data_IF_635783027907
#
_entry.id   IF_635783027907
#
_cell.length_a   1.000
_cell.length_b   1.000
_cell.length_c   1.000
_cell.angle_alpha   90.00
_cell.angle_beta   90.00
_cell.angle_gamma   90.00
#
_symmetry.space_group_name_H-M   'P 1'
#
loop_
_entity.id
_entity.type
_entity.pdbx_description
1 polymer ?
#
# COMPACT_ATOMS: atom_id res chain seq x y z
N UNK A 1 14.94 -1.80 33.70
CA UNK A 1 14.59 -0.49 33.90
C UNK A 1 15.48 0.59 33.66
N UNK A 2 16.72 0.58 34.47
CA UNK A 2 18.06 1.32 34.43
C UNK A 2 18.61 1.27 32.78
N UNK A 3 18.20 1.30 32.16
CA UNK A 3 18.82 0.71 30.78
C UNK A 3 18.21 2.10 30.32
N UNK A 4 16.56 2.50 30.03
CA UNK A 4 16.28 3.69 29.67
C UNK A 4 16.56 5.16 30.58
N UNK A 5 17.26 5.17 31.27
CA UNK A 5 17.73 6.21 32.15
C UNK A 5 18.84 7.31 31.45
N UNK A 6 19.76 6.80 30.36
CA UNK A 6 20.44 7.61 30.05
C UNK A 6 19.96 8.35 28.68
N UNK A 7 18.90 7.89 28.21
CA UNK A 7 18.36 8.27 27.11
C UNK A 7 18.32 7.98 25.75
N UNK A 8 19.91 6.95 25.65
CA UNK A 8 20.13 6.52 24.14
C UNK A 8 19.41 5.50 23.97
N UNK A 9 18.88 4.73 24.38
CA UNK A 9 17.66 3.54 23.78
C UNK A 9 16.54 4.57 23.13
N UNK A 10 15.86 5.41 24.03
CA UNK A 10 14.70 6.29 22.89
C UNK A 10 15.35 6.83 21.50
N UNK A 11 16.52 7.46 21.79
CA UNK A 11 17.49 8.12 20.53
C UNK A 11 17.53 7.10 19.72
N UNK A 12 18.40 5.76 19.87
CA UNK A 12 18.22 4.54 18.81
C UNK A 12 16.94 4.02 18.63
N UNK A 13 15.97 3.91 19.11
CA UNK A 13 14.25 3.21 18.71
C UNK A 13 13.96 4.72 17.12
N UNK A 14 14.01 5.49 18.15
CA UNK A 14 13.99 6.80 16.05
C UNK A 14 15.16 6.64 15.51
N UNK A 15 16.47 6.53 15.89
CA UNK A 15 17.45 6.43 14.87
C UNK A 15 17.26 5.18 13.99
N UNK A 16 17.22 4.30 14.14
CA UNK A 16 16.59 2.94 13.98
C UNK A 16 15.25 2.94 12.33
N UNK A 17 14.45 3.79 12.77
CA UNK A 17 13.07 4.64 11.61
C UNK A 17 13.76 5.20 10.99
N UNK A 18 14.07 6.15 11.75
CA UNK A 18 14.16 7.69 10.60
C UNK A 18 16.36 8.24 10.77
N UNK A 19 16.94 7.19 10.29
CA UNK A 19 18.47 7.66 11.04
C UNK A 19 19.16 9.66 10.55
N UNK A 20 18.21 9.99 9.63
CA UNK A 20 18.26 11.53 9.21
C UNK A 20 17.68 12.24 10.49
N UNK A 21 16.97 11.76 11.86
CA UNK A 21 16.64 12.70 12.88
C UNK A 21 17.46 12.91 13.93
N UNK A 22 18.29 11.99 14.41
CA UNK A 22 19.11 11.79 15.75
C UNK A 22 20.87 11.12 14.93
N UNK A 23 21.76 11.95 15.34
CA UNK A 23 23.37 11.83 14.95
C UNK A 23 23.82 10.61 16.22
N UNK A 24 23.71 9.35 16.25
CA UNK A 24 24.02 8.51 17.17
C UNK A 24 25.36 9.06 18.30
N UNK A 25 26.57 9.61 17.44
CA UNK A 25 27.72 9.68 17.64
C UNK A 25 27.71 11.03 18.56
N UNK A 26 26.51 11.91 18.47
CA UNK A 26 26.57 12.96 19.57
C UNK A 26 25.64 12.57 20.80
N UNK A 27 24.76 11.67 20.65
CA UNK A 27 24.21 11.17 21.83
C UNK A 27 25.03 10.06 22.65
N UNK A 28 26.01 9.83 22.16
CA UNK A 28 26.85 9.15 23.20
C UNK A 28 27.71 10.04 24.30
N UNK A 29 28.25 11.41 23.43
CA UNK A 29 28.57 12.43 23.76
C UNK A 29 27.95 13.09 25.13
N UNK A 30 26.72 13.11 25.05
CA UNK A 30 25.70 13.77 25.46
C UNK A 30 25.19 13.04 26.99
N UNK A 31 24.59 14.29 28.03
CA UNK A 31 24.65 13.69 29.26
C UNK A 31 23.02 12.92 29.10
N UNK A 32 22.64 12.65 29.97
CA UNK A 32 21.24 11.75 30.44
C UNK A 32 19.95 12.63 30.09
N UNK A 33 19.94 13.70 30.82
CA UNK A 33 18.75 14.65 30.30
C UNK A 33 19.06 14.88 28.85
N UNK A 34 20.08 15.72 28.03
CA UNK A 34 20.40 16.31 26.75
C UNK A 34 19.71 14.65 26.14
N UNK A 35 19.66 13.88 26.40
CA UNK A 35 19.65 12.41 25.53
C UNK A 35 18.33 12.87 25.29
N UNK A 36 17.63 12.41 26.75
CA UNK A 36 16.32 12.22 26.89
C UNK A 36 15.26 13.79 26.32
N UNK A 37 15.42 14.71 26.40
CA UNK A 37 14.83 16.11 26.33
C UNK A 37 15.16 15.89 24.66
N UNK A 38 15.83 15.39 23.59
CA UNK A 38 16.15 15.63 22.55
C UNK A 38 15.15 14.74 21.66
N UNK A 39 15.77 12.97 22.56
CA UNK A 39 14.61 11.86 22.09
C UNK A 39 13.30 12.34 22.00
N UNK A 40 12.59 12.80 23.15
CA UNK A 40 10.62 13.26 23.70
C UNK A 40 10.48 14.49 22.60
N UNK A 41 11.34 15.35 22.42
CA UNK A 41 11.34 16.75 21.61
C UNK A 41 10.94 16.30 20.12
N UNK A 42 12.11 15.29 19.67
CA UNK A 42 12.15 14.50 18.30
C UNK A 42 10.91 13.63 17.65
N UNK A 43 10.36 12.92 19.06
CA UNK A 43 9.49 12.26 18.53
C UNK A 43 8.16 13.13 18.68
N UNK A 44 8.21 13.73 19.00
CA UNK A 44 6.78 15.06 19.23
C UNK A 44 6.79 15.75 17.68
N UNK A 45 7.61 16.15 17.90
CA UNK A 45 7.75 17.35 16.38
C UNK A 45 7.71 16.72 15.00
N UNK A 46 8.64 15.34 15.19
CA UNK A 46 9.13 14.58 13.43
C UNK A 46 8.23 13.79 13.79
N UNK A 47 7.23 12.59 14.35
CA UNK A 47 6.72 11.48 14.45
C UNK A 47 5.47 11.71 14.68
N UNK A 48 5.11 13.03 15.70
CA UNK A 48 4.07 13.32 16.51
C UNK A 48 3.46 12.38 17.59
N UNK A 49 4.50 11.73 18.44
CA UNK A 49 4.33 11.30 19.47
C UNK A 49 4.03 12.08 20.92
N UNK A 50 2.60 11.78 21.43
CA UNK A 50 2.72 12.41 22.38
C UNK A 50 3.73 12.63 23.74
N UNK A 51 4.26 13.78 24.03
CA UNK A 51 5.06 13.62 25.05
C UNK A 51 4.63 13.30 26.36
N UNK A 52 4.45 11.95 26.66
CA UNK A 52 3.89 11.36 27.92
C UNK A 52 5.13 11.75 29.28
N UNK A 53 6.39 11.68 28.82
CA UNK A 53 7.60 11.83 29.75
C UNK A 53 8.10 12.95 30.10
N UNK A 54 8.77 13.31 31.26
CA UNK A 54 9.48 14.67 31.38
C UNK A 54 10.60 13.32 31.93
N UNK A 55 11.82 14.48 31.35
CA UNK A 55 13.22 14.20 31.19
C UNK A 55 13.99 13.70 32.59
N UNK A 56 13.23 14.85 33.71
CA UNK A 56 13.68 14.49 35.18
C UNK A 56 12.61 13.42 35.96
N UNK A 57 11.71 12.98 35.52
CA UNK A 57 11.07 11.90 35.74
C UNK A 57 11.67 10.26 35.71
N UNK A 58 12.96 10.48 34.72
CA UNK A 58 13.55 9.06 33.92
C UNK A 58 14.80 9.33 34.50
N UNK A 59 15.59 10.41 34.52
CA UNK A 59 16.82 10.63 34.95
C UNK A 59 16.90 9.90 36.49
N UNK A 60 16.04 9.24 37.15
CA UNK A 60 16.24 9.00 38.36
C UNK A 60 16.74 7.16 38.50
N UNK A 61 17.02 6.79 39.71
CA UNK A 61 17.60 5.44 39.60
C UNK A 61 16.56 4.51 39.43
N UNK A 62 15.89 4.65 39.77
CA UNK A 62 14.50 3.97 39.38
C UNK A 62 13.20 4.40 38.75
N UNK A 63 13.50 4.47 37.50
CA UNK A 63 12.49 5.24 36.68
C UNK A 63 11.00 4.21 36.54
N UNK A 64 10.03 4.78 36.70
CA UNK A 64 8.46 3.68 36.57
C UNK A 64 8.58 3.48 35.45
N UNK A 65 8.59 1.91 35.45
CA UNK A 65 8.69 0.48 33.90
C UNK A 65 7.17 1.01 32.94
N UNK A 66 6.11 1.26 33.96
CA UNK A 66 4.95 1.13 33.30
C UNK A 66 4.71 2.25 32.38
N UNK A 67 5.19 3.18 32.83
CA UNK A 67 5.16 4.90 32.19
C UNK A 67 6.08 4.85 31.43
N UNK A 68 7.24 4.20 31.14
CA UNK A 68 8.23 3.60 30.16
C UNK A 68 8.14 3.04 28.87
N UNK A 69 7.00 1.83 29.42
CA UNK A 69 6.58 0.97 28.53
C UNK A 69 5.26 1.68 27.46
N UNK A 70 4.47 2.58 28.77
CA UNK A 70 3.65 3.05 27.84
C UNK A 70 3.78 4.42 26.49
N UNK A 71 5.28 4.68 27.22
CA UNK A 71 5.46 5.91 25.97
C UNK A 71 6.60 5.08 24.64
N UNK A 72 6.84 4.13 25.18
CA UNK A 72 7.84 3.36 24.62
C UNK A 72 6.73 2.66 23.02
N UNK A 73 5.69 2.19 23.56
CA UNK A 73 4.60 1.73 22.63
C UNK A 73 3.70 2.51 21.82
N UNK A 74 3.67 4.13 22.89
CA UNK A 74 3.31 5.06 21.64
C UNK A 74 4.02 5.34 20.71
N UNK A 75 5.36 5.28 21.15
CA UNK A 75 6.65 5.63 19.70
C UNK A 75 6.33 4.59 18.84
N UNK A 76 6.20 3.20 19.23
CA UNK A 76 6.02 1.93 18.37
C UNK A 76 5.25 2.39 17.20
N UNK A 77 3.94 2.63 17.79
CA UNK A 77 2.53 2.80 16.98
C UNK A 77 3.01 3.98 16.05
N UNK A 78 3.96 5.18 16.10
CA UNK A 78 4.10 5.64 15.32
C UNK A 78 4.58 5.84 14.14
N UNK A 79 5.47 4.53 14.22
CA UNK A 79 6.46 3.82 12.80
C UNK A 79 5.93 3.40 12.34
N UNK A 80 6.33 2.84 11.00
CA UNK A 80 5.69 2.42 10.04
C UNK A 80 5.71 0.96 9.94
N UNK A 81 4.54 0.40 10.14
CA UNK A 81 4.33 -0.43 10.13
C UNK A 81 4.87 -1.91 9.14
N UNK A 82 6.05 -2.73 9.59
CA UNK A 82 5.67 -4.00 8.57
C UNK A 82 4.74 -4.47 8.25
N UNK A 83 4.09 -4.65 6.75
CA UNK A 83 2.96 -5.18 6.68
C UNK A 83 2.96 -6.28 7.66
N UNK A 84 1.50 -6.92 8.33
CA UNK A 84 2.06 -7.89 8.67
C UNK A 84 1.25 -8.88 6.83
N UNK A 85 1.98 -10.27 7.51
CA UNK A 85 2.60 -11.13 6.38
C UNK A 85 0.49 -11.31 6.16
N UNK A 86 -0.48 -11.02 6.84
CA UNK A 86 -1.93 -10.93 6.45
C UNK A 86 -2.33 -9.65 5.18
N UNK A 87 -1.51 -8.78 5.81
CA UNK A 87 -1.59 -7.61 4.77
C UNK A 87 -0.60 -7.55 3.58
N UNK A 88 0.23 -8.17 3.46
CA UNK A 88 1.09 -8.66 2.33
C UNK A 88 0.35 -9.43 1.30
N UNK A 89 -0.65 -10.59 2.01
CA UNK A 89 -1.40 -11.30 1.18
C UNK A 89 -2.34 -10.84 0.53
N UNK A 90 -2.77 -9.79 1.30
CA UNK A 90 -4.04 -8.87 0.83
C UNK A 90 -3.68 -8.04 -0.10
N UNK A 91 -2.45 -7.38 -0.06
CA UNK A 91 -2.10 -6.78 -0.94
C UNK A 91 -1.91 -7.25 -2.35
N UNK A 92 -1.30 -8.31 -2.16
CA UNK A 92 -0.91 -9.00 -3.29
C UNK A 92 -2.47 -9.97 -4.04
N UNK A 93 -3.15 -10.74 -3.36
CA UNK A 93 -4.06 -10.66 -3.82
C UNK A 93 -5.51 -9.22 -4.51
N UNK A 94 -5.47 -8.18 -4.10
CA UNK A 94 -5.67 -7.20 -4.67
C UNK A 94 -4.63 -7.14 -6.09
N UNK A 95 -3.42 -7.22 -6.50
CA UNK A 95 -2.69 -7.02 -7.28
C UNK A 95 -2.85 -7.84 -7.95
N UNK A 96 -3.33 -9.19 -7.94
CA UNK A 96 -3.57 -10.67 -9.00
C UNK A 96 -5.39 -10.08 -8.97
N UNK A 97 -6.06 -9.99 -8.46
CA UNK A 97 -7.53 -9.07 -9.10
C UNK A 97 -7.73 -8.02 -9.88
N UNK A 98 -6.65 -7.13 -9.66
CA UNK A 98 -6.39 -6.13 -10.66
C UNK A 98 -5.84 -6.26 -11.99
N UNK A 99 -4.92 -7.23 -12.01
CA UNK A 99 -4.08 -7.44 -13.04
C UNK A 99 -5.50 -8.26 -13.95
N UNK A 100 -5.96 -9.42 -13.42
CA UNK A 100 -7.09 -10.45 -14.00
C UNK A 100 -8.16 -9.55 -14.43
N UNK A 101 -8.46 -7.73 -14.06
CA UNK A 101 -9.71 -6.95 -14.33
C UNK A 101 -9.25 -6.37 -15.13
N UNK A 102 -7.82 -5.88 -15.25
CA UNK A 102 -7.22 -4.96 -16.55
C UNK A 102 -6.79 -6.12 -18.07
N UNK A 103 -6.67 -7.29 -17.93
CA UNK A 103 -6.63 -8.16 -18.56
C UNK A 103 -7.82 -8.37 -19.87
N UNK A 104 -8.71 -8.45 -18.85
CA UNK A 104 -10.47 -8.57 -19.79
C UNK A 104 -11.00 -7.23 -20.08
N UNK A 105 -10.67 -6.10 -19.51
CA UNK A 105 -10.88 -5.28 -19.78
C UNK A 105 -10.31 -4.97 -21.48
N UNK A 106 -8.53 -5.09 -21.02
CA UNK A 106 -8.13 -4.68 -22.51
C UNK A 106 -8.82 -5.49 -23.84
N UNK A 107 -8.60 -6.80 -23.04
CA UNK A 107 -9.34 -7.37 -24.74
C UNK A 107 -10.74 -7.13 -25.19
N UNK A 108 -11.68 -6.97 -23.87
CA UNK A 108 -12.81 -6.52 -24.17
C UNK A 108 -13.19 -5.19 -25.19
N UNK A 109 -11.98 -4.45 -24.80
CA UNK A 109 -12.04 -3.05 -25.26
C UNK A 109 -11.49 -3.68 -27.22
N UNK A 110 -10.94 -3.56 -26.92
CA UNK A 110 -10.18 -4.31 -28.34
C UNK A 110 -10.81 -4.66 -28.96
N UNK A 111 -11.66 -6.27 -29.28
CA UNK A 111 -12.83 -7.02 -29.26
C UNK A 111 -13.66 -6.00 -29.88
N UNK A 112 -14.18 -5.14 -29.19
CA UNK A 112 -15.36 -4.10 -29.38
C UNK A 112 -15.07 -3.31 -30.62
N UNK A 113 -13.75 -2.33 -30.74
CA UNK A 113 -13.16 -1.87 -31.81
C UNK A 113 -12.88 -2.85 -32.88
N UNK A 114 -12.43 -3.79 -32.94
CA UNK A 114 -12.42 -4.52 -34.06
C UNK A 114 -13.36 -4.70 -34.72
N UNK A 115 -14.89 -5.21 -33.90
CA UNK A 115 -15.89 -5.52 -34.64
C UNK A 115 -16.97 -4.49 -35.00
N UNK A 116 -16.38 -3.03 -34.36
CA UNK A 116 -17.13 -1.82 -34.70
C UNK A 116 -16.54 -1.61 -36.28
N UNK A 117 -15.12 -1.72 -36.56
CA UNK A 117 -14.65 -1.19 -37.62
C UNK A 117 -15.09 -2.54 -38.86
N UNK A 118 -15.02 -3.74 -38.02
CA UNK A 118 -15.97 -4.61 -39.45
C UNK A 118 -17.03 -4.24 -39.63
N UNK A 119 -18.24 -3.93 -38.93
CA UNK A 119 -19.67 -3.68 -39.08
C UNK A 119 -19.56 -2.27 -39.60
N UNK A 120 -18.75 -1.36 -39.51
CA UNK A 120 -19.30 -0.24 -40.08
C UNK A 120 -18.84 -0.46 -41.36
N UNK A 121 -17.74 -0.96 -42.26
CA UNK A 121 -17.69 -1.43 -43.74
C UNK A 121 -19.09 -1.67 -44.53
N UNK A 122 -18.89 -0.36 -45.15
CA UNK A 122 -20.42 -0.84 -46.02
C UNK A 122 -20.50 -1.36 -47.56
N UNK A 123 -19.46 -2.26 -47.54
CA UNK A 123 -19.47 -3.24 -49.03
C UNK A 123 -20.16 -3.80 -48.99
N UNK A 124 -21.27 -3.58 -49.63
CA UNK A 124 -22.23 -5.02 -49.56
C UNK A 124 -21.39 -6.37 -51.09
N UNK A 125 -21.47 -7.39 -51.07
CA UNK A 125 -21.22 -8.33 -52.13
C UNK A 125 -22.61 -8.14 -52.91
N UNK A 126 -21.88 -8.39 -54.51
CA UNK A 126 -22.77 -8.04 -55.71
C UNK A 126 -23.74 -9.28 -56.12
N UNK A 127 -23.62 -10.34 -54.90
CA UNK A 127 -24.15 -11.81 -55.59
C UNK A 127 -24.92 -12.76 -53.93
N UNK A 128 -25.85 -13.00 -54.65
CA UNK A 128 -27.01 -13.95 -53.62
C UNK A 128 -25.70 -14.72 -52.39
N UNK A 129 -25.10 -15.81 -53.29
CA UNK A 129 -24.04 -16.61 -52.36
C UNK A 129 -23.29 -15.94 -51.31
N UNK A 130 -22.43 -14.51 -52.10
CA UNK A 130 -21.83 -13.74 -50.95
C UNK A 130 -22.76 -12.86 -49.71
N UNK A 131 -23.65 -13.21 -49.81
CA UNK A 131 -24.62 -12.30 -49.17
C UNK A 131 -25.18 -13.33 -48.19
N UNK A 132 -25.46 -14.66 -48.83
CA UNK A 132 -25.66 -15.75 -47.82
C UNK A 132 -24.43 -16.03 -46.83
N UNK A 133 -23.10 -15.72 -47.57
CA UNK A 133 -22.17 -16.40 -46.52
C UNK A 133 -21.74 -15.08 -45.66
N UNK A 134 -22.05 -14.10 -45.75
CA UNK A 134 -21.89 -12.47 -44.47
C UNK A 134 -23.54 -13.07 -43.88
N UNK A 135 -24.37 -13.30 -44.10
CA UNK A 135 -25.57 -13.57 -43.50
C UNK A 135 -25.08 -15.17 -42.32
N UNK A 136 -25.01 -16.09 -42.68
CA UNK A 136 -23.69 -16.96 -41.54
C UNK A 136 -23.20 -16.70 -40.74
N UNK A 137 -21.88 -15.78 -41.62
CA UNK A 137 -21.23 -15.15 -40.27
C UNK A 137 -21.68 -14.08 -39.03
N UNK A 138 -22.37 -13.19 -39.51
CA UNK A 138 -23.20 -12.56 -38.83
C UNK A 138 -24.25 -13.38 -37.32
N UNK A 139 -24.58 -14.48 -38.28
CA UNK A 139 -24.88 -15.19 -36.78
C UNK A 139 -24.64 -15.94 -36.07
N UNK A 140 -23.46 -16.61 -36.60
CA UNK A 140 -21.98 -17.54 -35.89
C UNK A 140 -21.52 -16.26 -34.80
N UNK A 141 -21.20 -14.61 -35.26
CA UNK A 141 -21.00 -13.32 -34.12
C UNK A 141 -22.05 -13.39 -32.86
N UNK A 142 -23.35 -13.21 -33.35
CA UNK A 142 -24.85 -13.15 -32.40
C UNK A 142 -24.90 -14.18 -31.57
N UNK A 143 -24.58 -15.58 -32.29
CA UNK A 143 -25.15 -16.58 -31.16
C UNK A 143 -24.09 -16.82 -30.42
N UNK A 144 -22.89 -16.84 -30.83
CA UNK A 144 -21.90 -17.37 -29.95
C UNK A 144 -21.00 -16.62 -29.93
N UNK A 145 -20.14 -15.38 -29.95
CA UNK A 145 -19.31 -14.94 -30.19
C UNK A 145 -19.57 -13.94 -29.00
N UNK A 146 -20.86 -13.20 -29.43
CA UNK A 146 -21.30 -11.89 -28.48
C UNK A 146 -21.70 -12.30 -27.50
N UNK A 147 -22.63 -13.74 -27.04
CA UNK A 147 -22.83 -14.02 -25.79
C UNK A 147 -21.61 -14.38 -24.77
N UNK A 148 -20.57 -14.33 -25.04
CA UNK A 148 -19.16 -14.95 -24.52
C UNK A 148 -18.91 -13.82 -23.97
N UNK A 149 -18.44 -12.55 -24.82
CA UNK A 149 -17.94 -11.68 -24.26
C UNK A 149 -19.08 -10.45 -23.52
N UNK A 150 -20.50 -10.74 -23.73
CA UNK A 150 -20.88 -10.52 -22.58
C UNK A 150 -20.64 -10.89 -21.05
N UNK A 151 -20.65 -12.15 -21.28
CA UNK A 151 -20.08 -12.98 -19.90
C UNK A 151 -18.61 -12.33 -19.22
N UNK A 152 -18.13 -12.02 -20.10
CA UNK A 152 -16.72 -11.40 -19.57
C UNK A 152 -16.75 -10.23 -19.44
N UNK A 153 -17.96 -9.04 -19.95
CA UNK A 153 -18.10 -7.76 -19.35
C UNK A 153 -18.73 -8.36 -17.87
N UNK A 154 -19.66 -8.85 -17.39
CA UNK A 154 -20.78 -9.34 -16.72
C UNK A 154 -19.00 -10.05 -15.43
N UNK A 155 -18.25 -10.44 -16.12
CA UNK A 155 -17.14 -10.48 -15.07
C UNK A 155 -16.30 -9.51 -14.48
N UNK A 156 -16.30 -8.81 -15.18
CA UNK A 156 -15.87 -7.27 -15.14
C UNK A 156 -15.82 -6.22 -14.03
N UNK A 157 -17.42 -6.55 -13.95
CA UNK A 157 -18.53 -5.90 -12.98
C UNK A 157 -18.58 -6.03 -11.24
#
# INVERSE_FOLDING_TARGET
TTSWRDGKLFNAIIHTHRPSLVDMNQVYAQTNHENLEQAFSTAERELGVTRLLDPEDVDVPHPDEKSIITYVSSLYDAMPRVPDIQDGIKANELELRWQEYYEVVTVLLQWIRHHVLVFEEKKFPSSYEEIEVLWRQFLKFKETELPAKEADKNRSK
#
